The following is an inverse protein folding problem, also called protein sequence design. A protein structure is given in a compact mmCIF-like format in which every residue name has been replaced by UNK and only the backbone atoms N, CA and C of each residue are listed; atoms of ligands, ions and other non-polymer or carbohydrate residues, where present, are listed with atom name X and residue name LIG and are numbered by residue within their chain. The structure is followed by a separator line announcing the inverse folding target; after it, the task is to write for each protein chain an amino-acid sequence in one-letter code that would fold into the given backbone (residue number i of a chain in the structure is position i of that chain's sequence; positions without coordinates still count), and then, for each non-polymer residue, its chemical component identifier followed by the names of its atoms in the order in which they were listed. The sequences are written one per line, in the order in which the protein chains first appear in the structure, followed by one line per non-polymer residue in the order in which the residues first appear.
data_IF_924491072083
#
_entry.id   IF_924491072083
#
_cell.length_a   1.000
_cell.length_b   1.000
_cell.length_c   1.000
_cell.angle_alpha   90.00
_cell.angle_beta   90.00
_cell.angle_gamma   90.00
#
_symmetry.space_group_name_H-M   'P 1'
#
loop_
_entity.id
_entity.type
_entity.pdbx_description
1 polymer ?
#
# COMPACT_ATOMS: atom_id res chain seq x y z
N UNK A 1 10.95 20.95 -22.78
CA UNK A 1 10.06 20.16 -22.25
C UNK A 1 10.21 19.89 -20.86
N UNK A 2 9.17 20.33 -19.71
CA UNK A 2 9.54 19.42 -18.54
C UNK A 2 8.71 18.23 -18.62
N UNK A 3 9.40 17.35 -18.42
CA UNK A 3 8.62 15.86 -17.92
C UNK A 3 8.25 15.55 -17.05
N UNK A 4 6.80 14.84 -16.67
CA UNK A 4 5.97 15.42 -15.40
C UNK A 4 6.74 13.61 -14.65
N UNK A 5 6.57 14.00 -13.28
CA UNK A 5 7.20 12.87 -12.73
C UNK A 5 6.44 12.12 -12.61
N UNK A 6 6.81 10.32 -12.77
CA UNK A 6 5.74 8.87 -12.41
C UNK A 6 5.44 9.06 -10.79
N UNK A 7 4.02 8.94 -10.70
CA UNK A 7 3.49 8.23 -10.30
C UNK A 7 2.94 6.82 -9.62
N UNK A 8 3.34 5.80 -8.77
CA UNK A 8 3.43 4.35 -9.22
C UNK A 8 2.60 4.01 -7.99
N UNK A 9 0.95 3.59 -8.00
CA UNK A 9 -0.23 3.59 -7.02
C UNK A 9 0.45 2.21 -6.69
N UNK A 10 0.50 1.74 -5.92
CA UNK A 10 0.52 -0.03 -5.58
C UNK A 10 -0.87 0.01 -4.03
N UNK A 11 -1.17 -0.52 -4.58
CA UNK A 11 -2.78 -1.07 -4.00
C UNK A 11 -2.98 -2.78 -4.12
N UNK A 12 -3.94 -3.15 -3.35
CA UNK A 12 -4.61 -4.34 -3.35
C UNK A 12 -5.26 -4.46 -1.74
N UNK A 13 -5.76 -6.00 -1.39
CA UNK A 13 -6.33 -6.17 -0.27
C UNK A 13 -5.27 -6.54 0.67
N UNK A 14 -5.15 -6.97 2.08
CA UNK A 14 -4.54 -7.27 3.44
C UNK A 14 -3.96 -8.38 2.59
N UNK A 15 -2.46 -8.87 2.63
CA UNK A 15 -1.76 -10.28 2.29
C UNK A 15 -1.58 -10.25 0.88
N UNK A 16 -1.97 -9.35 0.16
CA UNK A 16 -1.61 -9.66 -1.65
C UNK A 16 -0.15 -8.89 -1.87
N UNK A 17 0.48 -8.68 -0.47
CA UNK A 17 2.27 -8.96 -1.05
C UNK A 17 2.37 -7.46 -1.90
N UNK A 18 1.86 -6.42 -1.84
CA UNK A 18 1.78 -4.85 -2.15
C UNK A 18 3.01 -4.34 -1.71
N UNK A 19 3.09 -4.37 -0.22
CA UNK A 19 4.14 -3.73 0.47
C UNK A 19 5.68 -4.35 0.20
N UNK A 20 5.93 -5.82 -0.40
CA UNK A 20 6.69 -6.30 -0.68
C UNK A 20 7.37 -5.74 -2.10
N UNK A 21 6.01 -5.62 -3.41
CA UNK A 21 6.41 -5.06 -4.39
C UNK A 21 6.78 -3.86 -4.58
N UNK A 22 5.84 -3.33 -3.71
CA UNK A 22 6.32 -1.39 -3.75
C UNK A 22 7.93 -1.31 -3.32
N UNK A 23 8.41 -1.99 -2.77
CA UNK A 23 9.80 -1.46 -2.01
C UNK A 23 10.63 -2.18 -3.58
N UNK A 24 10.55 -3.35 -3.63
CA UNK A 24 11.25 -3.73 -5.04
C UNK A 24 11.48 -2.89 -6.27
N UNK A 25 10.03 -2.53 -6.20
CA UNK A 25 9.77 -1.44 -7.54
C UNK A 25 11.05 -0.13 -7.67
N UNK A 26 10.57 0.18 -6.36
CA UNK A 26 11.68 1.13 -5.56
C UNK A 26 13.10 1.42 -6.03
N UNK A 27 13.74 0.19 -5.58
CA UNK A 27 14.92 -0.43 -5.68
C UNK A 27 15.44 -0.28 -7.08
N UNK A 28 14.24 -1.29 -7.86
CA UNK A 28 14.44 -1.31 -9.51
C UNK A 28 14.71 0.28 -10.34
N UNK A 29 13.62 1.00 -9.93
CA UNK A 29 13.24 2.14 -10.40
C UNK A 29 14.44 3.29 -9.92
N UNK A 30 14.53 3.36 -9.02
CA UNK A 30 15.38 3.94 -8.18
C UNK A 30 14.39 5.41 -7.65
N UNK A 31 13.54 4.83 -7.27
CA UNK A 31 12.46 6.03 -6.78
C UNK A 31 12.25 5.68 -5.53
N UNK A 32 11.60 6.57 -4.79
CA UNK A 32 11.30 6.82 -3.42
C UNK A 32 10.10 6.01 -3.35
N UNK A 33 10.29 5.13 -1.93
CA UNK A 33 9.15 4.62 -1.73
C UNK A 33 7.91 5.05 -0.28
N UNK A 34 6.86 4.96 -0.59
CA UNK A 34 6.32 5.87 0.58
C UNK A 34 4.90 4.81 1.14
N UNK A 35 4.65 4.52 2.13
CA UNK A 35 4.17 3.49 2.65
C UNK A 35 3.31 3.94 3.50
N UNK A 36 2.41 4.00 3.48
CA UNK A 36 1.13 4.75 4.30
C UNK A 36 1.19 3.87 5.73
N UNK A 37 1.48 2.78 6.13
CA UNK A 37 1.12 2.02 7.10
C UNK A 37 2.76 2.26 7.69
N UNK A 38 3.46 2.29 7.09
CA UNK A 38 4.92 3.05 7.78
C UNK A 38 4.81 4.19 8.53
N UNK A 39 4.30 5.29 7.97
CA UNK A 39 3.84 6.43 8.84
C UNK A 39 3.36 6.25 10.08
N UNK A 40 2.02 5.18 9.56
CA UNK A 40 1.43 5.16 11.07
C UNK A 40 2.43 4.21 12.28
N UNK A 41 3.22 3.32 11.86
CA UNK A 41 3.78 2.66 13.18
C UNK A 41 5.06 4.08 13.00
N UNK A 42 5.45 4.98 12.39
CA UNK A 42 6.01 6.43 13.32
C UNK A 42 5.53 7.27 14.02
N UNK A 43 3.85 7.27 13.74
CA UNK A 43 3.02 7.91 14.04
C UNK A 43 2.93 6.91 15.75
N UNK A 44 2.41 5.81 15.49
CA UNK A 44 2.61 4.78 17.07
C UNK A 44 3.84 5.16 17.93
N UNK A 45 4.74 5.00 17.39
CA UNK A 45 6.40 5.26 18.17
C UNK A 45 6.68 6.31 18.32
N UNK A 46 5.76 7.81 18.22
CA UNK A 46 6.51 9.14 18.97
C UNK A 46 5.52 9.23 20.12
N UNK A 47 4.31 8.34 19.96
CA UNK A 47 2.83 8.57 21.22
C UNK A 47 3.63 7.21 21.69
N UNK A 48 4.29 6.68 21.67
CA UNK A 48 4.41 5.52 22.49
C UNK A 48 3.25 4.92 23.03
N UNK A 49 2.04 4.83 22.72
CA UNK A 49 1.01 4.30 22.97
C UNK A 49 0.49 3.13 21.42
N UNK A 50 -0.75 1.91 22.59
CA UNK A 50 -0.74 0.79 21.84
C UNK A 50 -2.07 1.99 20.17
N UNK A 51 -2.06 1.00 19.35
CA UNK A 51 -2.78 1.60 18.26
C UNK A 51 -4.32 1.90 18.85
N UNK A 52 -4.56 0.40 19.82
CA UNK A 52 -6.15 0.91 19.67
C UNK A 52 -6.79 1.97 20.94
N UNK A 53 -5.46 2.79 21.53
CA UNK A 53 -5.76 3.82 22.70
C UNK A 53 -5.42 4.89 22.15
N UNK A 54 -4.57 5.34 20.30
CA UNK A 54 -4.73 6.19 19.73
C UNK A 54 -6.39 6.91 19.63
N UNK A 55 -6.21 8.22 19.27
CA UNK A 55 -7.13 9.05 19.02
C UNK A 55 -8.61 8.73 17.56
N UNK A 56 -9.42 8.49 18.19
CA UNK A 56 -9.92 7.57 17.32
C UNK A 56 -10.09 8.50 15.39
N UNK A 57 -9.49 9.80 15.08
CA UNK A 57 -9.32 10.69 13.92
C UNK A 57 -7.63 10.38 13.03
N UNK A 58 -6.69 9.52 14.01
CA UNK A 58 -5.60 9.02 13.48
C UNK A 58 -5.26 8.51 12.38
N UNK A 59 -6.32 7.47 12.18
CA UNK A 59 -6.53 6.98 10.77
C UNK A 59 -6.99 8.02 9.62
N UNK A 60 -7.30 8.64 9.73
CA UNK A 60 -7.69 10.16 8.96
C UNK A 60 -6.30 10.59 8.68
N UNK A 61 -5.72 11.77 10.14
CA UNK A 61 -4.64 12.80 9.88
C UNK A 61 -3.31 11.25 9.56
N UNK A 62 -3.13 10.43 9.38
CA UNK A 62 -1.49 9.63 8.89
C UNK A 62 -2.40 9.33 7.40
N UNK A 63 -3.65 9.52 6.55
CA UNK A 63 -4.10 9.25 5.45
C UNK A 63 -3.60 10.52 4.73
N UNK A 64 -4.22 11.85 5.61
CA UNK A 64 -3.70 13.41 5.12
C UNK A 64 -2.86 13.25 4.76
N UNK A 65 -1.66 12.97 5.47
CA UNK A 65 -0.60 13.56 5.72
C UNK A 65 0.73 12.71 4.68
N UNK A 66 -0.15 11.20 4.45
CA UNK A 66 0.56 10.35 3.36
C UNK A 66 0.47 10.90 2.21
N UNK A 67 -0.94 11.81 1.67
CA UNK A 67 -1.47 12.44 0.55
C UNK A 67 -0.66 13.92 0.39
N UNK A 68 0.01 14.10 1.77
CA UNK A 68 0.58 15.68 1.72
C UNK A 68 1.86 14.87 1.62
N UNK A 69 2.62 14.47 1.45
CA UNK A 69 3.74 14.36 1.39
C UNK A 69 4.31 13.59 -0.19
N UNK A 70 2.81 12.77 -0.59
CA UNK A 70 2.73 12.52 -2.04
C UNK A 70 2.84 13.88 -2.72
N UNK A 71 1.63 15.13 -2.90
CA UNK A 71 1.94 15.70 -3.26
C UNK A 71 3.09 16.68 -3.14
N UNK A 72 3.51 16.76 -1.92
CA UNK A 72 5.29 17.26 -2.00
C UNK A 72 6.32 16.94 -2.67
N UNK A 73 6.04 15.33 -2.91
CA UNK A 73 7.29 14.75 -4.06
C UNK A 73 6.81 15.44 -5.43
N UNK A 74 5.65 15.12 -5.98
CA UNK A 74 5.10 15.25 -7.36
C UNK A 74 5.05 16.91 -7.42
N UNK A 75 4.95 17.81 -6.51
CA UNK A 75 5.07 19.33 -6.77
C UNK A 75 6.75 19.72 -6.64
N UNK A 76 7.48 19.09 -6.50
CA UNK A 76 9.05 18.90 -6.86
C UNK A 76 9.48 18.19 -7.94
N UNK A 77 8.67 17.62 -8.67
CA UNK A 77 9.30 16.90 -10.22
C UNK A 77 9.83 15.44 -9.78
N UNK A 78 9.61 14.90 -8.47
CA UNK A 78 10.29 13.58 -8.06
C UNK A 78 9.27 12.48 -8.03
N UNK A 79 9.95 12.05 -9.47
CA UNK A 79 8.61 10.40 -9.37
C UNK A 79 8.97 9.58 -7.91
N UNK A 80 7.49 8.95 -7.76
CA UNK A 80 8.27 7.96 -6.79
C UNK A 80 6.75 6.97 -6.74
N UNK A 81 6.77 5.68 -5.80
CA UNK A 81 6.11 4.67 -5.35
C UNK A 81 5.55 4.97 -4.27
N UNK A 82 4.07 5.29 -4.17
CA UNK A 82 3.30 5.17 -3.13
C UNK A 82 2.46 3.48 -3.18
N UNK A 83 2.46 3.29 -1.68
CA UNK A 83 1.76 2.07 -1.13
C UNK A 83 0.77 2.40 -0.37
N UNK A 84 -0.71 1.84 -0.47
CA UNK A 84 -1.61 1.82 0.70
C UNK A 84 -2.79 0.80 -0.13
N UNK A 85 -3.37 0.18 0.90
CA UNK A 85 -4.89 -0.54 0.98
C UNK A 85 -6.02 -0.04 0.98
N UNK A 86 -5.56 1.19 0.04
CA UNK A 86 -7.28 1.83 0.17
C UNK A 86 -8.25 1.10 -0.56
N UNK A 87 -9.23 1.19 -0.31
CA UNK A 87 -10.75 1.46 -1.18
C UNK A 87 -11.02 2.31 -2.04
N UNK A 88 -11.77 2.32 -3.20
CA UNK A 88 -12.00 3.29 -4.24
C UNK A 88 -12.28 4.78 -3.64
N UNK A 89 -13.18 4.49 -2.40
CA UNK A 89 -13.72 5.74 -2.01
C UNK A 89 -12.65 6.34 -1.50
N UNK A 90 -11.37 5.93 -1.16
CA UNK A 90 -10.35 7.19 -0.56
C UNK A 90 -9.60 7.26 -1.38
N UNK A 91 -9.53 6.58 -2.54
CA UNK A 91 -8.34 7.45 -3.70
C UNK A 91 -9.35 8.11 -4.85
N UNK A 92 -10.43 7.98 -4.86
CA UNK A 92 -11.55 9.01 -5.79
C UNK A 92 -11.18 10.63 -5.63
N UNK A 93 -11.44 11.03 -4.66
CA UNK A 93 -11.00 12.42 -4.29
C UNK A 93 -9.72 13.02 -4.53
N UNK A 94 -8.95 12.41 -4.10
CA UNK A 94 -7.40 12.52 -3.67
C UNK A 94 -6.46 11.91 -5.81
N UNK A 95 -6.84 11.28 -6.26
CA UNK A 95 -6.63 11.01 -7.84
C UNK A 95 -6.46 11.93 -8.45
N UNK A 96 -7.40 13.15 -8.76
CA UNK A 96 -7.76 13.81 -9.88
C UNK A 96 -6.18 15.15 -9.11
N UNK A 97 -6.00 15.38 -8.33
CA UNK A 97 -4.47 16.02 -7.35
C UNK A 97 -2.98 15.24 -7.98
N UNK A 98 -3.35 13.90 -8.27
CA UNK A 98 -1.74 13.02 -8.43
C UNK A 98 -1.96 13.54 -9.86
N UNK A 99 -3.13 13.20 -10.79
CA UNK A 99 -3.11 13.34 -12.17
C UNK A 99 -2.35 14.74 -12.49
N UNK A 100 -2.79 16.02 -11.81
CA UNK A 100 -2.49 17.34 -12.43
C UNK A 100 -1.15 17.18 -12.72
N UNK A 101 -0.18 16.79 -11.47
CA UNK A 101 1.35 16.86 -11.22
C UNK A 101 1.75 15.79 -12.14
N UNK A 102 1.33 14.21 -12.31
CA UNK A 102 2.30 13.44 -12.03
C UNK A 102 1.50 12.02 -13.36
N UNK A 103 2.22 11.58 -14.15
CA UNK A 103 1.86 10.32 -15.02
C UNK A 103 1.89 9.12 -14.24
N UNK A 104 0.43 9.17 -13.94
CA UNK A 104 0.16 8.28 -12.64
C UNK A 104 -0.36 6.52 -13.50
N UNK A 105 0.10 5.67 -13.05
CA UNK A 105 0.34 4.26 -13.05
C UNK A 105 -0.34 3.45 -11.55
N UNK A 106 -1.13 2.48 -12.23
CA UNK A 106 -1.72 1.25 -11.14
C UNK A 106 -1.47 0.26 -11.09
N UNK A 107 -0.94 -0.69 -9.70
CA UNK A 107 -0.02 -1.74 -9.97
C UNK A 107 -0.96 -2.21 -8.67
N UNK A 108 -2.12 -2.97 -9.42
CA UNK A 108 -3.24 -3.77 -8.79
C UNK A 108 -2.93 -4.73 -8.02
N UNK A 109 -2.21 -5.38 -6.71
CA UNK A 109 -1.96 -6.60 -6.35
C UNK A 109 -3.03 -7.64 -5.97
N UNK A 110 -3.27 -8.17 -6.62
CA UNK A 110 -4.08 -9.83 -5.77
C UNK A 110 -3.37 -11.08 -5.65
N UNK A 111 -3.66 -11.92 -5.05
CA UNK A 111 -3.54 -12.82 -4.94
C UNK A 111 -4.55 -14.21 -4.46
N UNK A 112 -4.97 -15.57 -4.58
CA UNK A 112 -5.97 -16.14 -4.17
C UNK A 112 -5.96 -16.01 -2.08
N UNK A 113 -7.62 -16.29 -2.13
CA UNK A 113 -7.87 -15.84 -0.65
C UNK A 113 -7.64 -16.96 0.46
N UNK A 114 -7.54 -18.56 0.17
CA UNK A 114 -6.58 -18.79 0.89
C UNK A 114 -4.96 -18.37 1.31
N UNK A 115 -4.29 -17.88 0.60
CA UNK A 115 -3.06 -17.13 0.13
C UNK A 115 -3.01 -15.66 0.90
N UNK A 116 -3.88 -14.96 0.80
CA UNK A 116 -4.24 -13.79 1.66
C UNK A 116 -4.80 -13.41 3.30
N UNK A 117 -5.58 -14.72 2.99
CA UNK A 117 -5.95 -15.42 4.73
C UNK A 117 -4.62 -15.55 5.41
N UNK A 118 -3.82 -16.82 4.88
CA UNK A 118 -2.63 -16.88 5.47
C UNK A 118 -1.80 -15.85 5.99
N UNK A 119 -1.21 -15.03 4.59
CA UNK A 119 0.02 -14.38 5.12
C UNK A 119 -0.12 -13.42 5.83
N UNK A 120 -1.27 -12.73 6.47
CA UNK A 120 -1.62 -11.92 7.62
C UNK A 120 -1.49 -12.46 9.18
N UNK A 121 -2.43 -13.63 9.31
CA UNK A 121 -2.19 -14.67 10.18
C UNK A 121 -0.73 -15.16 10.50
N UNK A 122 -0.22 -15.58 9.65
CA UNK A 122 1.55 -15.89 9.57
C UNK A 122 2.17 -14.76 10.21
N UNK A 123 2.38 -13.79 9.57
CA UNK A 123 2.94 -12.18 9.83
C UNK A 123 2.43 -11.72 11.75
N UNK A 124 1.42 -11.90 12.01
CA UNK A 124 1.06 -11.38 13.46
C UNK A 124 1.10 -12.91 14.47
N UNK A 125 1.65 -13.93 14.15
CA UNK A 125 2.05 -14.89 14.64
C UNK A 125 3.63 -14.92 14.75
N UNK A 126 4.49 -14.14 13.82
CA UNK A 126 5.78 -14.26 13.99
C UNK A 126 6.13 -12.85 14.47
N UNK A 127 5.31 -11.95 14.51
CA UNK A 127 5.58 -10.85 14.90
C UNK A 127 4.47 -9.84 15.83
N UNK A 128 4.41 -10.57 17.42
CA UNK A 128 3.93 -10.39 18.26
C UNK A 128 3.41 -8.31 18.31
N UNK A 129 4.79 -7.85 18.00
CA UNK A 129 4.19 -5.94 18.03
C UNK A 129 3.79 -5.89 16.86
N UNK A 130 2.72 -6.20 16.19
CA UNK A 130 2.00 -6.25 15.04
C UNK A 130 0.77 -5.46 15.95
N UNK A 131 0.03 -5.85 16.71
CA UNK A 131 -0.54 -6.07 17.94
C UNK A 131 -0.70 -4.55 18.22
N UNK A 132 0.30 -4.15 19.03
CA UNK A 132 0.89 -2.83 19.39
C UNK A 132 0.45 -1.44 18.48
N UNK A 133 1.31 -1.58 16.99
CA UNK A 133 1.60 -0.80 16.10
C UNK A 133 0.27 -0.37 14.77
N UNK A 134 -0.39 -1.63 14.77
CA UNK A 134 -1.38 -1.84 13.99
C UNK A 134 -2.93 -2.18 14.41
N UNK A 135 -3.06 -2.78 15.85
CA UNK A 135 -4.09 -3.53 16.43
C UNK A 135 -4.33 -4.58 15.70
N UNK A 136 -3.48 -5.57 15.53
CA UNK A 136 -3.74 -6.61 14.72
C UNK A 136 -4.12 -8.22 15.52
N UNK A 137 -5.27 -8.21 16.21
CA UNK A 137 -5.70 -9.22 17.31
C UNK A 137 -5.81 -10.39 16.45
N UNK A 138 -5.22 -11.07 15.51
CA UNK A 138 -5.68 -11.60 14.80
C UNK A 138 -4.87 -13.27 15.58
N UNK A 139 -3.17 -12.84 16.02
CA UNK A 139 -2.51 -13.55 16.76
C UNK A 139 -3.72 -14.14 17.90
N UNK A 140 -3.77 -13.16 18.98
CA UNK A 140 -4.44 -13.30 19.68
C UNK A 140 -5.96 -14.37 19.73
N UNK A 141 -6.80 -13.77 18.58
CA UNK A 141 -7.87 -14.67 18.40
C UNK A 141 -7.50 -15.97 18.05
N UNK A 142 -6.55 -16.25 17.08
CA UNK A 142 -6.17 -17.54 16.97
C UNK A 142 -5.46 -18.40 17.95
N UNK A 143 -4.94 -17.82 19.12
CA UNK A 143 -4.80 -18.75 20.20
C UNK A 143 -5.55 -19.12 21.03
N UNK A 144 -6.90 -18.28 20.90
CA UNK A 144 -8.16 -18.42 22.04
C UNK A 144 -9.06 -19.35 21.45
N UNK A 145 -8.99 -19.54 19.64
CA UNK A 145 -10.45 -20.38 18.75
C UNK A 145 -9.82 -21.07 18.18
N UNK A 146 -8.86 -21.07 18.05
CA UNK A 146 -8.07 -21.85 16.46
C UNK A 146 -8.60 -21.65 15.08
N UNK A 147 -9.34 -19.99 15.11
CA UNK A 147 -9.29 -20.03 14.00
C UNK A 147 -8.94 -18.39 13.65
N UNK A 148 -8.84 -18.27 12.23
CA UNK A 148 -8.46 -16.51 11.86
C UNK A 148 -9.82 -15.58 12.19
N UNK A 149 -9.61 -14.20 12.25
CA UNK A 149 -10.28 -13.84 11.68
C UNK A 149 -10.66 -13.51 10.31
N UNK A 150 -11.98 -13.45 9.90
CA UNK A 150 -12.37 -13.27 8.41
C UNK A 150 -11.88 -11.63 7.55
N UNK A 151 -11.02 -11.83 7.00
CA UNK A 151 -10.82 -10.64 6.29
C UNK A 151 -11.82 -9.74 5.73
N UNK A 152 -11.03 -8.41 5.95
CA UNK A 152 -11.92 -7.15 5.76
C UNK A 152 -12.52 -7.43 4.41
N UNK A 153 -13.81 -6.48 3.96
CA UNK A 153 -14.02 -6.51 2.86
C UNK A 153 -13.66 -5.87 2.28
N UNK A 154 -12.72 -5.82 0.76
CA UNK A 154 -12.22 -5.08 0.28
C UNK A 154 -12.24 -5.00 -1.32
N UNK A 155 -12.62 -3.92 -1.65
CA UNK A 155 -12.85 -3.05 -3.39
C UNK A 155 -12.02 -2.31 -3.77
N UNK A 156 -11.71 -3.18 -4.85
CA UNK A 156 -10.34 -2.65 -5.52
C UNK A 156 -11.18 -1.41 -6.13
N UNK A 157 -9.75 -0.07 -6.71
CA UNK A 157 -10.00 1.27 -6.82
C UNK A 157 -10.48 0.49 -8.41
N UNK A 158 -11.54 1.48 -9.11
CA UNK A 158 -11.41 1.30 -10.36
C UNK A 158 -12.07 2.90 -11.05
N UNK A 159 -10.42 3.00 -11.85
CA UNK A 159 -10.33 4.17 -12.42
C UNK A 159 -9.48 4.26 -13.38
N UNK A 160 -9.93 5.14 -14.47
CA UNK A 160 -9.61 5.28 -16.42
C UNK A 160 -8.17 5.64 -16.23
N UNK A 161 -7.10 4.81 -15.05
CA UNK A 161 -5.90 5.38 -15.56
C UNK A 161 -5.12 3.71 -15.87
N UNK A 162 -3.93 3.98 -17.00
CA UNK A 162 -2.75 2.59 -16.84
C UNK A 162 -3.01 1.75 -15.97
N UNK A 163 -3.17 0.35 -15.73
CA UNK A 163 -3.69 -0.02 -14.51
C UNK A 163 -2.98 -1.70 -14.73
N UNK A 164 -1.61 -2.09 -14.26
CA UNK A 164 -0.86 -3.73 -14.55
C UNK A 164 -1.77 -4.40 -12.99
N UNK A 165 -2.51 -5.35 -13.33
CA UNK A 165 -3.05 -6.30 -12.57
C UNK A 165 -1.58 -7.50 -12.22
N UNK A 166 -0.94 -7.75 -10.76
CA UNK A 166 -0.19 -8.64 -10.38
C UNK A 166 -0.52 -9.70 -9.69
N UNK A 167 -0.62 -10.90 -10.26
CA UNK A 167 -0.52 -11.93 -9.18
C UNK A 167 0.70 -12.03 -8.21
N UNK A 168 0.83 -12.40 -7.23
CA UNK A 168 1.28 -12.86 -6.12
C UNK A 168 1.56 -14.32 -5.48
N UNK A 169 0.78 -14.57 -5.76
CA UNK A 169 0.30 -16.33 -4.93
C UNK A 169 1.68 -16.70 -5.31
N UNK A 170 2.35 -17.38 -6.17
CA UNK A 170 3.88 -17.75 -6.21
C UNK A 170 4.75 -16.50 -7.08
N UNK A 171 5.11 -15.69 -6.43
CA UNK A 171 6.20 -14.89 -7.00
C UNK A 171 5.47 -13.83 -7.74
N UNK A 172 5.40 -13.18 -9.24
CA UNK A 172 4.81 -12.04 -9.39
C UNK A 172 4.41 -12.41 -10.59
N UNK A 173 3.28 -12.37 -11.44
CA UNK A 173 2.51 -12.57 -12.45
C UNK A 173 1.99 -11.17 -12.71
N UNK A 174 2.58 -10.54 -13.78
CA UNK A 174 3.72 -10.19 -14.80
C UNK A 174 4.82 -10.45 -13.96
N UNK A 175 6.40 -10.93 -14.18
CA UNK A 175 7.01 -10.56 -13.47
C UNK A 175 7.56 -9.57 -12.85
N UNK A 176 8.61 -9.62 -11.90
CA UNK A 176 9.30 -8.06 -11.55
C UNK A 176 9.85 -6.74 -12.69
N UNK A 177 10.74 -7.83 -13.80
CA UNK A 177 10.74 -7.14 -15.02
C UNK A 177 10.11 -6.59 -15.49
N UNK A 178 9.33 -7.61 -16.39
CA UNK A 178 7.84 -6.93 -17.45
C UNK A 178 7.82 -5.82 -16.55
N UNK A 179 7.27 -6.05 -15.18
CA UNK A 179 6.42 -4.64 -14.37
C UNK A 179 7.27 -3.75 -14.58
N UNK A 180 8.30 -3.70 -14.47
CA UNK A 180 8.78 -2.50 -14.97
C UNK A 180 9.60 -2.11 -16.43
N UNK A 181 9.58 -2.97 -17.16
CA UNK A 181 9.36 -2.75 -18.48
C UNK A 181 8.62 -1.83 -18.79
N UNK A 182 6.99 -2.16 -18.31
CA UNK A 182 5.23 -1.71 -18.74
C UNK A 182 5.39 -0.01 -18.02
N UNK A 183 6.43 -0.02 -16.50
CA UNK A 183 6.05 1.22 -16.09
C UNK A 183 7.09 2.16 -16.92
N UNK A 184 8.10 1.40 -17.39
CA UNK A 184 9.24 2.23 -18.56
C UNK A 184 8.42 3.06 -19.49
N UNK A 185 7.24 2.04 -19.95
CA UNK A 185 6.71 2.82 -21.72
C UNK A 185 5.61 3.30 -21.40
N UNK A 186 5.44 3.93 -20.21
CA UNK A 186 4.54 5.56 -19.46
C UNK A 186 4.78 6.48 -20.65
N UNK A 187 4.16 6.87 -21.33
CA UNK A 187 4.52 8.02 -21.95
C UNK A 187 4.60 9.54 -20.69
N UNK A 188 5.86 9.83 -21.14
CA UNK A 188 5.92 10.99 -20.03
C UNK A 188 5.31 12.36 -20.77
#
# INVERSE_FOLDING_TARGET
MTRKPKCIIITGRQGSGKTTLARKLGDRLWMPVIIRDEIKEGYVTTFAVKHDELPPDTNRLVTDFFFELVDRYLAGNISIVIEAAFQHQVWEPRLPKILERANALMVLCSAQEAVTSRRPLQRALDNPDREFYHGDHRAAHYRKTGEDLRPANYEAPKFDIPTIHVSTDDGYVPSLDEIVKRIGSIPD
#
